data_IF_585640705877
#
_entry.id   IF_585640705877
#
_cell.length_a   1.000
_cell.length_b   1.000
_cell.length_c   1.000
_cell.angle_alpha   90.00
_cell.angle_beta   90.00
_cell.angle_gamma   90.00
#
_symmetry.space_group_name_H-M   'P 1'
#
loop_
_entity.id
_entity.type
_entity.pdbx_description
1 polymer ?
#
# COMPACT_ATOMS: atom_id res chain seq x y z
N UNK A 1 -3.99 -7.04 15.18
CA UNK A 1 -3.10 -7.26 13.85
C UNK A 1 -3.58 -6.92 12.60
N UNK A 2 -2.44 -7.20 11.59
CA UNK A 2 -2.90 -6.26 10.46
C UNK A 2 -3.62 -6.82 9.62
N UNK A 3 -4.18 -7.91 10.01
CA UNK A 3 -5.35 -9.16 9.08
C UNK A 3 -6.77 -8.09 9.78
N UNK A 4 -6.83 -7.87 10.94
CA UNK A 4 -7.71 -7.20 11.36
C UNK A 4 -8.29 -5.71 11.28
N UNK A 5 -6.88 -5.15 11.28
CA UNK A 5 -6.93 -4.02 10.24
C UNK A 5 -7.83 -3.48 9.41
N UNK A 6 -6.80 -4.58 8.49
CA UNK A 6 -7.23 -4.23 6.85
C UNK A 6 -8.62 -4.63 6.23
N UNK A 7 -9.22 -5.71 7.61
CA UNK A 7 -10.37 -6.29 6.97
C UNK A 7 -11.62 -5.31 7.35
N UNK A 8 -11.42 -4.62 8.47
CA UNK A 8 -12.09 -3.81 9.16
C UNK A 8 -11.95 -2.66 8.23
N UNK A 9 -11.16 -2.05 7.52
CA UNK A 9 -11.10 -1.01 6.89
C UNK A 9 -11.72 -1.46 5.67
N UNK A 10 -11.83 -2.42 5.26
CA UNK A 10 -12.65 -2.92 4.07
C UNK A 10 -14.05 -2.70 4.25
N UNK A 11 -14.61 -3.16 5.79
CA UNK A 11 -15.72 -3.21 6.15
C UNK A 11 -16.33 -1.85 6.35
N UNK A 12 -15.47 -0.96 7.09
CA UNK A 12 -15.70 0.46 7.16
C UNK A 12 -15.95 1.44 6.28
N UNK A 13 -15.55 1.23 5.10
CA UNK A 13 -15.30 1.96 3.74
C UNK A 13 -16.61 1.28 3.23
N UNK A 14 -17.24 -0.11 2.85
CA UNK A 14 -18.26 -0.44 2.33
C UNK A 14 -19.16 -0.31 2.92
N UNK A 15 -19.49 0.02 4.11
CA UNK A 15 -20.57 0.35 5.06
C UNK A 15 -20.55 1.95 5.11
N UNK A 16 -19.91 2.65 5.32
CA UNK A 16 -20.07 4.02 5.85
C UNK A 16 -19.91 4.60 4.74
N UNK A 17 -19.58 4.37 3.39
CA UNK A 17 -19.58 5.44 2.20
C UNK A 17 -20.14 4.20 0.99
N UNK A 18 -20.95 3.29 1.14
CA UNK A 18 -21.50 2.39 0.38
C UNK A 18 -21.08 2.37 -0.84
N UNK A 19 -19.85 1.73 -0.71
CA UNK A 19 -18.86 1.49 -1.88
C UNK A 19 -19.07 -0.11 -1.96
N UNK A 20 -19.35 -0.46 -3.13
CA UNK A 20 -19.15 -2.17 -3.49
C UNK A 20 -17.81 -2.93 -2.89
N UNK A 21 -17.44 -4.19 -2.67
CA UNK A 21 -16.04 -4.69 -2.73
C UNK A 21 -15.40 -4.75 -3.99
N UNK A 22 -16.03 -4.77 -4.92
CA UNK A 22 -15.36 -5.06 -6.70
C UNK A 22 -14.88 -3.39 -6.95
N UNK A 23 -14.77 -2.24 -5.94
CA UNK A 23 -14.93 -0.91 -6.27
C UNK A 23 -13.49 -0.38 -5.08
N UNK A 24 -13.33 -1.60 -3.95
CA UNK A 24 -11.86 -1.34 -3.19
C UNK A 24 -10.67 -1.98 -3.94
N UNK A 25 -9.73 -1.50 -3.52
CA UNK A 25 -8.68 -1.83 -3.89
C UNK A 25 -7.91 -1.37 -1.98
N UNK A 26 -7.11 -2.90 -1.99
CA UNK A 26 -5.61 -2.69 -0.92
C UNK A 26 -4.31 -2.71 -1.82
N UNK A 27 -3.68 -1.99 -1.89
CA UNK A 27 -2.01 -1.55 -2.43
C UNK A 27 -1.43 -1.97 -1.30
N UNK A 28 -0.38 -2.54 -1.84
CA UNK A 28 1.10 -2.82 -0.28
C UNK A 28 2.44 -2.56 -1.55
N UNK A 29 3.16 -2.19 -0.99
CA UNK A 29 4.49 -2.03 -1.14
C UNK A 29 5.23 -3.58 -1.66
N UNK A 30 5.30 -3.74 -3.22
CA UNK A 30 6.63 -4.51 -3.53
C UNK A 30 7.53 -5.06 -3.32
N UNK A 31 8.53 -3.66 -2.86
CA UNK A 31 9.87 -4.00 -2.57
C UNK A 31 9.90 -4.37 -0.94
N UNK A 32 10.29 -5.67 -0.34
CA UNK A 32 10.09 -6.22 1.46
C UNK A 32 10.41 -7.24 0.86
N UNK A 33 10.82 -8.04 2.09
CA UNK A 33 11.18 -9.05 2.18
C UNK A 33 10.43 -9.99 1.47
N UNK A 34 10.09 -11.35 0.43
CA UNK A 34 9.46 -11.75 -0.22
C UNK A 34 8.67 -12.63 0.33
N UNK A 35 9.18 -12.91 1.73
CA UNK A 35 8.32 -13.43 3.16
C UNK A 35 7.37 -12.43 3.69
N UNK A 36 7.32 -11.36 3.47
CA UNK A 36 6.38 -10.58 4.08
C UNK A 36 5.32 -10.38 3.02
N UNK A 37 5.70 -10.44 1.77
CA UNK A 37 4.38 -10.35 0.56
C UNK A 37 3.77 -11.46 0.49
N UNK A 38 4.12 -12.78 1.03
CA UNK A 38 3.73 -13.86 0.75
C UNK A 38 2.84 -14.24 2.38
N UNK A 39 3.59 -13.55 3.16
CA UNK A 39 2.25 -13.08 4.81
C UNK A 39 1.65 -12.91 5.03
N UNK A 40 1.69 -10.99 4.40
CA UNK A 40 0.80 -10.53 3.85
C UNK A 40 -0.58 -10.78 3.24
N UNK A 41 -0.08 -11.63 1.85
CA UNK A 41 -1.28 -11.32 1.09
C UNK A 41 -1.95 -13.14 1.93
N UNK A 42 -1.30 -13.84 2.32
CA UNK A 42 -1.63 -15.20 3.29
C UNK A 42 -2.74 -14.87 3.95
N UNK A 43 -2.12 -14.02 5.31
CA UNK A 43 -3.48 -13.09 6.32
C UNK A 43 -4.40 -12.56 5.89
N UNK A 44 -4.28 -11.86 4.68
CA UNK A 44 -5.46 -10.64 4.35
C UNK A 44 -6.17 -11.20 3.54
N UNK A 45 -5.93 -12.65 2.55
CA UNK A 45 -6.57 -13.05 2.04
C UNK A 45 -7.60 -14.52 2.73
N UNK A 46 -7.05 -14.80 4.16
CA UNK A 46 -7.28 -15.73 4.72
C UNK A 46 -8.97 -14.92 5.54
N UNK A 47 -8.10 -13.73 5.91
CA UNK A 47 -9.10 -12.50 6.50
C UNK A 47 -10.53 -12.88 5.16
N UNK A 48 -10.31 -12.11 4.51
CA UNK A 48 -11.38 -12.32 3.36
C UNK A 48 -12.51 -13.50 3.29
N UNK A 49 -11.31 -14.88 2.99
CA UNK A 49 -12.18 -15.70 2.77
C UNK A 49 -13.06 -16.05 4.43
N UNK A 50 -12.54 -15.94 5.50
CA UNK A 50 -13.49 -15.91 6.68
C UNK A 50 -14.73 -15.25 6.93
N UNK A 51 -14.91 -13.87 6.20
CA UNK A 51 -15.74 -13.20 6.10
C UNK A 51 -16.87 -13.22 4.63
N UNK A 52 -16.18 -14.24 3.85
CA UNK A 52 -17.08 -14.97 2.77
C UNK A 52 -16.47 -13.49 1.90
N UNK A 53 -16.10 -12.49 1.69
CA UNK A 53 -15.51 -11.40 1.24
C UNK A 53 -14.77 -12.12 -0.85
N UNK A 54 -15.63 -11.86 -1.36
CA UNK A 54 -14.41 -12.40 -2.70
C UNK A 54 -13.57 -11.31 -2.78
N UNK A 55 -12.56 -11.73 -3.68
CA UNK A 55 -11.16 -10.68 -3.49
C UNK A 55 -10.55 -11.43 -5.29
N UNK A 56 -9.32 -10.97 -5.85
CA UNK A 56 -8.77 -11.11 -6.79
C UNK A 56 -7.34 -10.19 -6.63
N UNK A 57 -6.40 -10.97 -7.09
CA UNK A 57 -4.99 -11.11 -6.51
C UNK A 57 -4.35 -10.05 -8.37
N UNK A 58 -4.22 -9.25 -8.22
CA UNK A 58 -3.24 -8.30 -9.52
C UNK A 58 -2.12 -8.53 -9.35
N UNK A 59 -0.81 -9.28 -9.70
CA UNK A 59 0.21 -9.76 -10.17
C UNK A 59 0.71 -8.92 -11.03
N UNK A 60 2.03 -7.88 -11.40
CA UNK A 60 2.72 -8.08 -12.62
C UNK A 60 2.95 -9.48 -13.51
N UNK A 61 2.86 -9.96 -14.44
CA UNK A 61 2.64 -11.05 -14.78
C UNK A 61 4.31 -10.86 -15.35
N UNK A 62 5.28 -12.37 -14.65
CA UNK A 62 6.56 -12.55 -15.72
C UNK A 62 6.33 -12.93 -16.81
N UNK A 63 5.73 -13.21 -17.73
CA UNK A 63 4.93 -13.13 -19.30
C UNK A 63 4.57 -12.36 -19.77
N UNK A 64 4.32 -10.98 -19.62
CA UNK A 64 3.50 -10.23 -20.34
C UNK A 64 2.21 -10.24 -20.63
N UNK A 65 1.45 -11.34 -20.15
CA UNK A 65 0.33 -11.24 -20.32
C UNK A 65 -0.66 -9.99 -19.30
N UNK A 66 -1.11 -9.13 -19.92
CA UNK A 66 -1.86 -8.38 -19.78
C UNK A 66 -3.44 -8.40 -18.77
N UNK A 67 -3.57 -8.68 -17.16
CA UNK A 67 -4.28 -9.07 -16.66
C UNK A 67 -5.25 -7.61 -17.47
N UNK A 68 -6.73 -8.36 -17.61
CA UNK A 68 -7.92 -7.36 -17.83
C UNK A 68 -8.71 -7.62 -16.82
N UNK A 69 -8.25 -5.91 -16.49
CA UNK A 69 -8.92 -5.56 -15.26
C UNK A 69 -10.67 -5.92 -15.39
N UNK A 70 -11.54 -5.99 -16.08
CA UNK A 70 -13.24 -6.68 -16.21
C UNK A 70 -13.17 -7.74 -16.22
N UNK A 71 -12.07 -8.91 -15.51
CA UNK A 71 -12.02 -9.76 -15.14
C UNK A 71 -12.31 -10.07 -13.66
N UNK A 72 -11.95 -9.03 -12.57
CA UNK A 72 -11.88 -8.91 -11.28
C UNK A 72 -12.91 -9.18 -10.55
N UNK A 73 -12.79 -9.66 -9.88
CA UNK A 73 -14.37 -9.43 -8.47
C UNK A 73 -14.17 -9.52 -7.75
N UNK A 74 -14.82 -8.55 -6.58
CA UNK A 74 -14.55 -8.66 -5.06
C UNK A 74 -13.30 -7.54 -4.84
N UNK A 75 -12.59 -7.38 -3.59
CA UNK A 75 -11.35 -6.83 -3.37
C UNK A 75 -10.56 -6.78 -4.04
N UNK A 76 -9.51 -6.04 -4.70
CA UNK A 76 -8.84 -6.06 -5.51
C UNK A 76 -7.81 -5.73 -4.35
N UNK A 77 -6.44 -6.83 -4.71
CA UNK A 77 -5.19 -7.24 -4.11
C UNK A 77 -3.94 -6.83 -5.02
N UNK A 78 -3.67 -5.65 -4.52
CA UNK A 78 -2.30 -5.21 -5.77
C UNK A 78 -1.20 -4.79 -5.15
N UNK A 79 0.09 -5.15 -5.54
CA UNK A 79 1.24 -4.18 -5.54
C UNK A 79 0.71 -3.00 -6.08
N UNK A 80 1.59 -1.86 -5.12
CA UNK A 80 1.65 -0.42 -5.64
C UNK A 80 2.11 -0.76 -7.07
N UNK A 81 3.32 -1.24 -7.72
CA UNK A 81 3.96 -1.31 -8.94
C UNK A 81 2.95 -1.98 -9.91
N UNK A 82 1.78 -2.83 -9.71
CA UNK A 82 0.83 -3.33 -10.27
C UNK A 82 -0.07 -2.38 -10.68
N UNK A 83 -0.78 -2.01 -9.80
CA UNK A 83 -1.79 -0.53 -9.56
C UNK A 83 -1.47 0.56 -10.43
N UNK A 84 -0.54 0.65 -11.19
CA UNK A 84 -0.37 1.73 -11.75
C UNK A 84 -0.77 1.75 -13.16
N UNK A 85 -1.74 3.01 -13.39
CA UNK A 85 -3.28 2.94 -14.51
C UNK A 85 -4.16 2.72 -14.42
N UNK A 86 -4.47 1.95 -13.01
CA UNK A 86 -6.01 1.48 -12.57
C UNK A 86 -6.41 2.49 -11.51
N UNK A 87 -8.06 2.83 -11.62
CA UNK A 87 -8.53 3.75 -10.59
C UNK A 87 -9.44 2.64 -9.96
N UNK A 88 -9.55 2.87 -8.65
CA UNK A 88 -10.39 2.61 -7.44
C UNK A 88 -11.44 3.74 -6.48
N UNK A 89 -12.77 2.93 -6.46
CA UNK A 89 -13.12 4.35 -5.83
C UNK A 89 -12.41 4.62 -4.48
N UNK A 90 -11.95 3.54 -4.23
CA UNK A 90 -12.09 3.36 -2.44
C UNK A 90 -10.52 2.81 -2.83
N UNK A 91 -9.73 3.57 -1.89
CA UNK A 91 -8.11 2.54 -2.06
C UNK A 91 -7.48 2.87 -0.29
N UNK A 92 -7.10 1.40 -0.03
CA UNK A 92 -6.74 0.78 1.20
C UNK A 92 -4.97 1.05 0.75
N UNK A 93 -4.30 1.62 1.53
CA UNK A 93 -2.78 1.17 1.35
C UNK A 93 -2.54 0.79 2.22
N UNK A 94 -1.70 -0.35 2.55
CA UNK A 94 -1.49 -1.21 3.84
C UNK A 94 0.02 -2.20 3.43
N UNK A 95 0.70 -1.96 4.87
CA UNK A 95 2.34 -2.78 4.85
C UNK A 95 3.46 -1.45 4.68
N UNK A 96 2.49 -0.56 5.36
CA UNK A 96 3.88 0.99 5.35
C UNK A 96 4.50 -0.08 6.85
N UNK A 97 5.28 -0.53 6.98
CA UNK A 97 6.02 -0.94 7.81
C UNK A 97 7.56 -0.32 8.23
N UNK A 98 8.21 0.31 9.22
CA UNK A 98 9.68 0.59 9.15
C UNK A 98 10.46 -0.22 8.45
N UNK A 99 10.37 -1.79 8.59
CA UNK A 99 10.82 -2.29 8.11
C UNK A 99 10.84 -3.17 6.52
N UNK A 100 9.17 -2.86 6.12
CA UNK A 100 9.31 -3.61 4.74
C UNK A 100 9.35 -2.04 3.61
N UNK A 101 9.25 -0.87 4.20
CA UNK A 101 9.04 0.38 2.94
C UNK A 101 10.60 0.61 2.76
N UNK A 102 10.68 1.14 1.75
CA UNK A 102 11.99 1.55 1.06
C UNK A 102 13.34 2.70 1.87
N UNK A 103 12.46 3.28 3.08
CA UNK A 103 13.23 3.59 3.97
C UNK A 103 13.82 2.13 5.57
N UNK A 104 14.17 1.09 4.68
CA UNK A 104 14.70 0.22 5.57
C UNK A 104 15.51 -0.76 4.99
N UNK A 105 16.30 -0.21 4.03
CA UNK A 105 17.64 -1.18 3.92
C UNK A 105 18.77 -0.43 4.82
N UNK A 106 18.95 -1.19 6.31
CA UNK A 106 19.94 -1.62 6.53
C UNK A 106 20.79 -0.37 6.92
N UNK A 107 20.16 1.05 8.01
CA UNK A 107 20.85 1.60 8.80
C UNK A 107 20.24 2.95 8.06
N UNK A 108 19.56 2.97 7.18
CA UNK A 108 19.23 4.63 6.41
C UNK A 108 17.58 5.13 7.72
N UNK A 109 17.28 3.95 8.07
CA UNK A 109 15.84 4.25 9.43
C UNK A 109 16.28 5.13 9.73
N UNK A 110 17.22 5.58 10.06
CA UNK A 110 17.77 6.87 11.26
C UNK A 110 18.59 7.87 10.55
N UNK A 111 18.38 7.58 9.37
CA UNK A 111 18.94 8.70 8.11
C UNK A 111 17.70 9.38 7.58
N UNK A 112 16.60 9.04 7.73
CA UNK A 112 15.25 9.33 6.78
C UNK A 112 14.41 9.95 8.19
N UNK A 113 15.12 10.36 9.38
CA UNK A 113 14.13 10.49 10.30
C UNK A 113 13.83 12.61 10.40
N UNK A 114 14.27 12.85 9.60
CA UNK A 114 13.81 14.33 9.17
C UNK A 114 14.17 14.37 7.88
N UNK A 115 13.55 15.85 7.10
CA UNK A 115 14.01 16.47 5.93
C UNK A 115 15.75 16.73 5.51
N UNK A 116 15.99 17.18 7.10
CA UNK A 116 17.61 17.41 6.94
C UNK A 116 18.77 16.65 6.32
N UNK A 117 17.74 15.36 7.04
CA UNK A 117 18.91 14.15 6.78
C UNK A 117 18.69 13.18 5.09
N UNK A 118 17.55 13.92 4.96
CA UNK A 118 17.12 13.49 3.63
C UNK A 118 18.53 14.64 2.65
N UNK A 119 18.63 15.69 3.07
CA UNK A 119 19.30 16.71 2.08
C UNK A 119 20.38 16.15 1.88
N UNK A 120 21.54 15.24 2.85
CA UNK A 120 22.54 15.00 3.19
C UNK A 120 22.85 13.05 2.49
N UNK A 121 21.90 12.51 2.11
CA UNK A 121 21.88 11.41 1.17
C UNK A 121 22.91 11.37 0.47
N UNK A 122 23.65 10.09 0.15
CA UNK A 122 24.38 10.17 -1.28
C UNK A 122 22.89 10.24 -2.34
N UNK A 123 23.87 10.81 -3.29
CA UNK A 123 22.99 10.58 -4.80
C UNK A 123 21.87 9.81 -5.02
N UNK A 124 22.85 8.43 -4.90
CA UNK A 124 21.65 7.21 -5.17
C UNK A 124 20.48 6.56 -4.31
N UNK A 125 20.89 7.01 -3.34
CA UNK A 125 19.88 6.77 -2.15
C UNK A 125 18.75 8.19 -2.19
N UNK A 126 19.07 9.39 -2.23
CA UNK A 126 18.30 10.14 -2.73
C UNK A 126 17.45 9.66 -3.89
N UNK A 127 18.11 9.64 -4.69
CA UNK A 127 17.17 9.35 -5.95
C UNK A 127 16.26 7.85 -5.76
N UNK A 128 16.73 7.04 -5.28
CA UNK A 128 15.90 5.79 -4.64
C UNK A 128 14.66 6.55 -3.74
N UNK A 129 14.75 7.36 -2.37
CA UNK A 129 13.38 7.92 -2.01
C UNK A 129 12.87 8.45 -3.01
N UNK A 130 13.19 9.27 -4.00
CA UNK A 130 12.41 10.02 -4.50
C UNK A 130 11.35 9.15 -5.38
N UNK A 131 11.93 8.11 -5.96
CA UNK A 131 11.85 7.09 -6.93
C UNK A 131 10.05 6.22 -6.24
N UNK A 132 10.21 6.38 -4.38
CA UNK A 132 9.50 5.38 -4.08
C UNK A 132 7.93 6.33 -3.02
N UNK A 133 8.93 7.57 -2.94
CA UNK A 133 8.25 9.06 -2.45
C UNK A 133 6.93 9.16 -3.74
N UNK A 134 7.07 9.24 -5.39
CA UNK A 134 6.44 8.98 -5.97
C UNK A 134 5.77 7.73 -6.52
N UNK A 135 6.01 6.57 -6.17
CA UNK A 135 4.82 5.50 -6.34
C UNK A 135 4.46 5.24 -5.45
N UNK A 136 4.37 5.97 -3.96
CA UNK A 136 3.30 5.78 -2.72
C UNK A 136 2.20 7.24 -3.38
N UNK A 137 2.85 8.51 -3.66
CA UNK A 137 2.17 9.30 -4.21
C UNK A 137 1.21 8.95 -5.06
N UNK A 138 1.45 8.06 -6.42
CA UNK A 138 0.83 7.35 -7.35
C UNK A 138 -0.41 6.48 -7.14
N UNK A 139 0.00 5.83 -5.95
CA UNK A 139 -0.84 4.73 -5.49
C UNK A 139 -2.11 5.76 -4.61
N UNK A 140 -1.34 6.54 -3.94
CA UNK A 140 -2.95 7.58 -3.55
C UNK A 140 -4.40 8.22 -4.24
N UNK A 141 -3.11 8.51 -5.74
CA UNK A 141 -3.96 9.00 -6.19
C UNK A 141 -4.78 8.05 -7.15
N UNK A 142 -4.63 6.69 -7.02
CA UNK A 142 -5.37 5.74 -7.67
C UNK A 142 -6.86 5.97 -6.32
N UNK A 143 -7.27 6.28 -5.35
CA UNK A 143 -8.45 6.77 -5.26
C UNK A 143 -9.07 7.82 -5.55
N UNK A 144 -10.14 7.82 -6.17
CA UNK A 144 -11.11 8.74 -6.66
C UNK A 144 -12.12 9.29 -5.25
N UNK A 145 -12.10 8.59 -4.44
CA UNK A 145 -13.48 8.97 -3.35
C UNK A 145 -12.69 8.49 -1.96
N UNK A 146 -11.89 7.62 -1.32
CA UNK A 146 -11.82 7.11 -0.84
C UNK A 146 -10.42 6.47 -0.39
N UNK A 147 -9.79 7.61 0.49
CA UNK A 147 -8.19 6.81 0.77
C UNK A 147 -8.08 6.56 2.13
N UNK A 148 -7.46 5.61 2.46
CA UNK A 148 -7.04 4.98 4.06
C UNK A 148 -5.95 4.64 3.68
N UNK A 149 -4.54 5.38 4.82
CA UNK A 149 -3.35 4.96 4.62
C UNK A 149 -3.02 4.43 6.14
N UNK A 150 -2.87 2.83 6.32
CA UNK A 150 -2.85 1.99 7.24
C UNK A 150 -0.92 2.05 7.31
N UNK A 151 -0.63 2.83 8.68
CA UNK A 151 0.99 3.09 8.44
C UNK A 151 0.83 2.34 10.29
N UNK A 152 2.22 1.64 10.27
CA UNK A 152 2.68 1.31 11.69
C UNK A 152 3.79 1.93 11.46
N UNK A 153 4.56 3.28 11.02
CA UNK A 153 5.32 4.06 10.98
C UNK A 153 6.05 4.31 12.29
N UNK A 154 7.48 4.74 12.79
CA UNK A 154 7.58 5.29 13.48
C UNK A 154 7.26 6.82 13.46
N UNK A 155 7.09 7.00 14.88
CA UNK A 155 6.40 8.70 14.93
C UNK A 155 7.31 9.37 14.80
N UNK A 156 7.27 10.89 14.05
CA UNK A 156 8.03 11.52 13.65
C UNK A 156 9.33 11.16 12.71
N UNK A 157 8.96 10.12 11.80
CA UNK A 157 9.35 9.86 10.61
C UNK A 157 9.06 10.96 9.53
N UNK A 158 9.97 10.86 8.53
CA UNK A 158 9.11 11.32 6.91
C UNK A 158 8.03 11.36 6.81
N UNK A 159 7.92 9.71 6.73
CA UNK A 159 6.64 9.09 5.84
C UNK A 159 5.77 9.56 7.45
N UNK A 160 5.65 9.84 8.38
CA UNK A 160 4.78 9.87 9.60
C UNK A 160 4.38 10.53 9.11
N UNK A 161 5.25 12.24 9.22
CA UNK A 161 5.05 13.67 9.08
C UNK A 161 3.88 13.74 7.37
N UNK A 162 4.26 13.22 6.49
CA UNK A 162 3.63 13.03 5.15
C UNK A 162 2.20 12.60 5.16
N UNK A 163 2.03 11.43 6.32
CA UNK A 163 0.38 10.95 6.32
C UNK A 163 0.22 11.74 7.06
N UNK A 164 0.27 12.24 8.58
CA UNK A 164 -0.63 13.17 8.96
C UNK A 164 -0.79 14.63 8.62
N UNK A 165 -0.01 15.10 7.69
CA UNK A 165 0.11 16.64 6.98
C UNK A 165 -0.83 16.33 5.58
N UNK A 166 -0.96 14.72 5.04
CA UNK A 166 -1.96 14.35 4.30
C UNK A 166 -3.70 14.04 4.70
N UNK A 167 -3.67 14.58 5.90
CA UNK A 167 -4.74 13.77 6.36
C UNK A 167 -5.85 15.10 6.87
N UNK A 168 -5.04 16.68 6.02
CA UNK A 168 -5.93 18.05 6.16
C UNK A 168 -6.31 17.83 4.98
#
# INVERSE_FOLDING_TARGET
QIKDVVIGAIHEIADKYHIGYSEIAVLYPQKGNRLFKYNFLYWVTEGLKQDQIQFSIISTPEDGQKVKYSDTRGVVLSSIDSSLGLDFRAVIIAGLYPFNYVFDSNSNAKKLSSWETVGKLEPDVKENVQVEMRKLYTACSRAREVLYVLSDLTPGTIMDDIIKNGEK
#
